data_IF_935126295317
#
_entry.id   IF_935126295317
#
_cell.length_a   1.000
_cell.length_b   1.000
_cell.length_c   1.000
_cell.angle_alpha   90.00
_cell.angle_beta   90.00
_cell.angle_gamma   90.00
#
_symmetry.space_group_name_H-M   'P 1'
#
loop_
_entity.id
_entity.type
_entity.pdbx_description
1 polymer ?
#
# COMPACT_ATOMS: atom_id res chain seq x y z
N UNK A 1 -13.28 -20.69 -5.78
CA UNK A 1 -12.98 -22.06 -4.66
C UNK A 1 -12.80 -22.97 -5.94
N UNK A 2 -11.46 -23.16 -6.17
CA UNK A 2 -11.21 -24.05 -7.70
C UNK A 2 -11.13 -25.35 -6.51
N UNK A 3 -11.63 -26.57 -7.41
CA UNK A 3 -11.70 -27.58 -7.04
C UNK A 3 -10.47 -28.48 -8.09
N UNK A 4 -9.53 -29.08 -7.74
CA UNK A 4 -8.49 -29.67 -8.18
C UNK A 4 -8.72 -31.15 -8.15
N UNK A 5 -9.20 -31.93 -9.38
CA UNK A 5 -9.09 -33.41 -9.03
C UNK A 5 -7.76 -34.25 -9.68
N UNK A 6 -7.45 -34.77 -9.14
CA UNK A 6 -6.07 -35.63 -9.56
C UNK A 6 -6.77 -36.96 -9.77
N UNK A 7 -6.84 -37.70 -11.50
CA UNK A 7 -6.84 -38.98 -11.30
C UNK A 7 -6.03 -39.22 -11.24
N UNK A 8 -6.03 -40.95 -10.53
CA UNK A 8 -4.67 -41.89 -10.38
C UNK A 8 -5.63 -43.23 -10.33
N UNK A 9 -5.12 -44.11 -11.80
CA UNK A 9 -6.12 -45.10 -12.25
C UNK A 9 -7.89 -45.38 -11.93
N UNK A 10 -8.20 -44.24 -12.20
CA UNK A 10 -10.07 -44.21 -12.41
C UNK A 10 -10.58 -44.67 -10.93
N UNK A 11 -10.00 -43.95 -10.10
CA UNK A 11 -11.31 -44.21 -8.72
C UNK A 11 -10.79 -43.32 -7.82
N UNK A 12 -11.75 -42.33 -7.21
CA UNK A 12 -11.75 -41.65 -6.66
C UNK A 12 -11.43 -42.27 -5.23
N UNK A 13 -10.33 -41.81 -4.19
CA UNK A 13 -9.68 -42.33 -2.93
C UNK A 13 -10.10 -41.12 -2.05
N UNK A 14 -11.32 -41.25 -1.01
CA UNK A 14 -11.42 -40.11 -0.15
C UNK A 14 -10.20 -39.88 0.57
N UNK A 15 -9.63 -38.28 0.55
CA UNK A 15 -8.53 -37.78 0.99
C UNK A 15 -8.45 -37.37 2.81
N UNK A 16 -9.65 -37.71 3.14
CA UNK A 16 -10.01 -37.27 4.59
C UNK A 16 -8.92 -37.22 5.34
N UNK A 17 -7.98 -37.88 6.17
CA UNK A 17 -7.02 -37.62 6.60
C UNK A 17 -5.68 -36.88 6.46
N UNK A 18 -5.53 -37.03 5.57
CA UNK A 18 -4.76 -35.90 4.91
C UNK A 18 -5.04 -34.14 4.80
N UNK A 19 -6.10 -33.84 4.56
CA UNK A 19 -6.60 -32.87 4.94
C UNK A 19 -6.59 -32.22 6.34
N UNK A 20 -6.60 -32.77 6.77
CA UNK A 20 -6.54 -32.20 8.69
C UNK A 20 -5.88 -32.00 9.04
N UNK A 21 -4.40 -33.18 8.61
CA UNK A 21 -2.67 -33.04 8.78
C UNK A 21 -2.28 -31.53 8.38
N UNK A 22 -2.40 -31.67 6.82
CA UNK A 22 -2.31 -30.75 6.02
C UNK A 22 -2.60 -29.04 6.68
N UNK A 23 -4.16 -28.97 6.54
CA UNK A 23 -4.62 -27.98 7.25
C UNK A 23 -4.13 -27.42 8.85
N UNK A 24 -3.55 -28.53 9.47
CA UNK A 24 -3.10 -28.54 10.88
C UNK A 24 -1.53 -27.56 10.90
N UNK A 25 -0.87 -27.92 9.96
CA UNK A 25 0.35 -27.25 9.53
C UNK A 25 0.33 -26.41 8.76
N UNK A 26 -0.41 -25.96 7.82
CA UNK A 26 -0.91 -25.05 6.79
C UNK A 26 -2.28 -24.19 6.99
N UNK A 27 -2.31 -23.06 8.26
CA UNK A 27 -3.47 -22.68 8.28
C UNK A 27 -3.92 -21.65 7.58
N UNK A 28 -5.04 -21.47 6.41
CA UNK A 28 -5.32 -20.15 5.62
C UNK A 28 -4.76 -19.35 6.20
N UNK A 29 -3.46 -18.98 5.95
CA UNK A 29 -2.69 -17.21 5.53
C UNK A 29 -3.49 -16.59 4.96
N UNK A 30 -4.44 -15.03 5.55
CA UNK A 30 -5.11 -14.14 4.64
C UNK A 30 -4.08 -13.45 4.16
N UNK A 31 -2.66 -13.29 4.38
CA UNK A 31 -1.29 -12.38 3.56
C UNK A 31 -0.76 -13.20 2.89
N UNK A 32 -0.85 -13.03 1.95
CA UNK A 32 -0.16 -14.12 0.50
C UNK A 32 0.94 -14.00 0.62
N UNK A 33 1.95 -14.48 0.85
CA UNK A 33 3.83 -13.91 0.27
C UNK A 33 3.91 -14.88 -0.73
N UNK A 34 4.09 -13.95 -2.28
CA UNK A 34 4.42 -14.73 -3.21
C UNK A 34 5.80 -14.95 -3.60
N UNK A 35 6.54 -15.99 -3.52
CA UNK A 35 7.89 -16.58 -3.67
C UNK A 35 7.69 -16.79 -5.22
N UNK A 36 8.97 -16.58 -5.74
CA UNK A 36 9.22 -16.68 -7.10
C UNK A 36 10.73 -17.52 -7.53
N UNK A 37 10.82 -18.64 -7.69
CA UNK A 37 11.77 -19.48 -8.76
C UNK A 37 12.16 -19.35 -10.00
N UNK A 38 13.52 -18.90 -9.74
CA UNK A 38 13.93 -18.84 -11.23
C UNK A 38 14.28 -19.66 -11.82
N UNK A 39 14.80 -20.12 -12.48
CA UNK A 39 15.44 -21.13 -13.35
C UNK A 39 15.56 -21.34 -14.43
N UNK A 40 17.31 -20.66 -14.87
CA UNK A 40 17.07 -20.71 -15.78
C UNK A 40 18.00 -22.05 -16.64
N UNK A 41 17.40 -22.21 -17.98
CA UNK A 41 17.92 -23.88 -18.42
C UNK A 41 18.11 -22.96 -20.00
N UNK A 42 19.47 -23.81 -20.38
CA UNK A 42 19.41 -23.66 -21.91
C UNK A 42 18.93 -24.45 -22.67
N UNK A 43 18.31 -24.21 -24.02
CA UNK A 43 17.22 -25.10 -25.08
C UNK A 43 18.71 -25.43 -26.02
N UNK A 44 18.43 -26.92 -26.70
CA UNK A 44 18.85 -27.07 -27.65
C UNK A 44 19.66 -26.22 -28.94
N UNK A 45 18.66 -25.56 -29.29
CA UNK A 45 19.28 -24.11 -29.59
C UNK A 45 19.72 -22.74 -29.53
N UNK A 46 20.16 -23.20 -28.16
CA UNK A 46 21.07 -22.13 -27.29
C UNK A 46 20.37 -21.36 -26.76
N UNK A 47 18.96 -20.86 -26.80
CA UNK A 47 18.30 -20.19 -26.38
C UNK A 47 18.18 -20.26 -24.82
N UNK A 48 18.55 -19.27 -24.36
CA UNK A 48 18.57 -19.33 -22.90
C UNK A 48 16.94 -18.92 -22.42
N UNK A 49 15.99 -20.11 -21.74
CA UNK A 49 15.10 -20.06 -21.24
C UNK A 49 15.02 -19.67 -19.66
N UNK A 50 14.06 -18.50 -19.48
CA UNK A 50 14.30 -18.10 -17.88
C UNK A 50 12.71 -19.06 -17.46
N UNK A 51 13.04 -19.62 -16.38
CA UNK A 51 11.29 -20.32 -16.26
C UNK A 51 10.63 -19.21 -14.64
N UNK A 52 10.10 -18.88 -14.35
CA UNK A 52 9.83 -17.96 -13.52
C UNK A 52 8.35 -19.01 -13.17
N UNK A 53 8.60 -19.48 -11.66
CA UNK A 53 7.13 -20.46 -10.86
C UNK A 53 6.98 -19.31 -9.89
N UNK A 54 6.00 -19.11 -9.83
CA UNK A 54 5.14 -18.36 -9.15
C UNK A 54 4.29 -19.32 -7.87
N UNK A 55 4.86 -19.68 -6.39
CA UNK A 55 4.39 -20.54 -5.75
C UNK A 55 4.11 -19.86 -4.67
N UNK A 56 2.79 -20.15 -4.29
CA UNK A 56 2.14 -20.02 -2.71
C UNK A 56 3.31 -20.57 -1.58
N UNK A 57 3.35 -20.30 -0.82
CA UNK A 57 4.18 -21.75 -0.17
C UNK A 57 3.58 -22.91 -0.04
N UNK A 58 2.34 -22.97 -0.25
CA UNK A 58 1.20 -23.74 -0.24
C UNK A 58 1.86 -24.50 -1.68
N UNK A 59 1.62 -23.90 -2.46
CA UNK A 59 1.78 -24.88 -3.63
C UNK A 59 3.45 -25.42 -3.61
N UNK A 60 4.67 -23.89 -3.06
CA UNK A 60 6.14 -24.77 -2.98
C UNK A 60 5.85 -26.18 -2.33
N UNK A 61 5.65 -26.30 -1.17
CA UNK A 61 5.55 -27.55 -0.78
C UNK A 61 4.94 -28.65 -1.22
N UNK A 62 3.84 -28.70 -2.27
CA UNK A 62 2.97 -29.30 -2.72
C UNK A 62 4.12 -29.71 -4.02
N UNK A 63 4.82 -29.16 -4.62
CA UNK A 63 5.77 -29.35 -5.73
C UNK A 63 6.55 -29.59 -4.57
N UNK A 64 7.12 -29.10 -4.16
CA UNK A 64 8.26 -29.79 -3.49
C UNK A 64 8.37 -31.48 -3.04
N UNK A 65 7.33 -31.85 -2.02
CA UNK A 65 6.57 -32.92 -1.92
C UNK A 65 6.38 -34.13 -3.39
N UNK A 66 5.92 -33.28 -4.32
CA UNK A 66 5.86 -34.07 -5.45
C UNK A 66 6.96 -34.67 -6.13
N UNK A 67 7.86 -33.88 -6.28
CA UNK A 67 9.34 -34.39 -6.79
C UNK A 67 9.98 -34.68 -5.93
N UNK A 68 10.18 -35.08 -4.62
CA UNK A 68 10.62 -35.89 -3.43
C UNK A 68 10.04 -37.66 -3.91
N UNK A 69 8.87 -37.40 -4.18
CA UNK A 69 7.78 -38.79 -3.73
C UNK A 69 7.58 -39.22 -5.19
N UNK A 70 7.80 -38.83 -6.30
CA UNK A 70 7.54 -39.39 -7.71
C UNK A 70 8.87 -39.24 -8.60
N UNK A 71 9.40 -40.47 -9.37
CA UNK A 71 9.87 -39.98 -10.41
C UNK A 71 9.09 -39.61 -11.65
N UNK A 72 9.45 -38.86 -11.97
CA UNK A 72 8.86 -38.03 -13.63
C UNK A 72 7.34 -37.96 -13.46
N UNK A 73 7.19 -36.79 -13.14
CA UNK A 73 6.31 -36.18 -13.44
C UNK A 73 6.93 -34.19 -13.26
N UNK A 74 6.76 -34.00 -14.85
CA UNK A 74 6.93 -32.51 -14.76
C UNK A 74 5.39 -31.82 -15.25
N UNK A 75 4.79 -31.31 -14.09
CA UNK A 75 3.53 -30.06 -14.39
C UNK A 75 4.06 -29.05 -15.29
N UNK A 76 4.40 -28.93 -16.54
CA UNK A 76 3.90 -28.29 -17.66
C UNK A 76 2.61 -27.30 -17.43
N UNK A 77 2.76 -26.05 -16.86
CA UNK A 77 1.90 -25.07 -16.92
C UNK A 77 2.53 -24.02 -18.49
N UNK A 78 1.73 -24.25 -19.17
CA UNK A 78 1.55 -23.56 -20.56
C UNK A 78 1.12 -22.35 -20.27
N UNK A 79 1.91 -21.51 -20.00
CA UNK A 79 1.00 -19.90 -20.47
C UNK A 79 0.89 -19.62 -22.25
N UNK A 80 -0.32 -19.80 -22.72
CA UNK A 80 -0.10 -19.55 -24.32
C UNK A 80 -0.12 -18.60 -24.35
N UNK A 81 1.04 -17.60 -24.59
CA UNK A 81 1.33 -17.26 -25.54
C UNK A 81 2.95 -16.79 -26.01
N UNK A 82 3.70 -17.28 -26.88
CA UNK A 82 4.55 -17.33 -27.44
C UNK A 82 4.87 -16.19 -28.33
N UNK A 83 4.23 -14.96 -28.86
CA UNK A 83 4.38 -14.10 -29.44
C UNK A 83 4.87 -12.53 -28.72
N UNK A 84 4.44 -12.31 -27.12
CA UNK A 84 4.97 -11.22 -26.51
C UNK A 84 6.32 -11.54 -25.55
N UNK A 85 6.74 -10.84 -26.08
CA UNK A 85 8.18 -10.55 -25.75
C UNK A 85 8.03 -10.08 -24.02
N UNK A 86 8.46 -10.86 -23.61
CA UNK A 86 8.11 -10.86 -21.72
C UNK A 86 9.44 -9.69 -21.91
N UNK A 87 10.25 -9.80 -22.15
CA UNK A 87 11.55 -9.34 -21.73
C UNK A 87 11.48 -7.75 -21.85
N UNK A 88 10.22 -7.23 -22.14
CA UNK A 88 10.27 -5.72 -22.82
C UNK A 88 9.14 -5.41 -21.98
N UNK A 89 8.00 -6.41 -20.97
CA UNK A 89 7.69 -5.29 -19.94
C UNK A 89 8.26 -4.95 -19.12
N UNK A 90 8.61 -3.50 -18.84
CA UNK A 90 9.47 -3.03 -17.69
C UNK A 90 8.72 -3.44 -16.48
N UNK A 91 8.99 -3.81 -15.68
CA UNK A 91 8.92 -4.57 -14.08
C UNK A 91 7.79 -3.43 -13.78
N UNK A 92 6.48 -3.45 -13.59
CA UNK A 92 5.99 -2.23 -13.09
C UNK A 92 6.73 -2.48 -11.82
N UNK A 93 7.27 -1.36 -11.49
CA UNK A 93 7.15 -0.57 -10.12
C UNK A 93 5.50 -0.57 -9.46
N UNK A 94 4.93 -2.36 -9.37
CA UNK A 94 3.65 -2.00 -8.35
C UNK A 94 3.56 -1.08 -7.11
N UNK A 95 2.37 -0.47 -7.10
CA UNK A 95 2.72 0.85 -6.12
C UNK A 95 1.92 -0.47 -4.65
N UNK A 96 2.69 0.13 -3.76
CA UNK A 96 3.18 -0.46 -2.42
C UNK A 96 3.24 0.15 -1.39
N UNK A 97 2.72 -0.30 -0.22
CA UNK A 97 3.22 0.22 0.88
C UNK A 97 5.00 -0.26 1.25
N UNK A 98 5.73 0.73 1.69
CA UNK A 98 6.79 0.65 2.08
C UNK A 98 7.06 0.37 3.88
N UNK A 99 6.51 1.60 4.13
CA UNK A 99 6.69 1.42 5.56
C UNK A 99 5.45 2.15 5.88
N UNK A 100 5.09 1.91 7.72
CA UNK A 100 4.57 2.90 8.31
C UNK A 100 5.04 3.23 9.57
N UNK A 101 4.91 4.44 10.16
CA UNK A 101 5.55 5.22 11.50
C UNK A 101 4.47 5.99 12.02
N UNK A 102 4.23 5.69 13.75
CA UNK A 102 3.73 6.17 13.87
C UNK A 102 3.80 6.50 15.68
N UNK A 103 4.16 8.17 15.89
CA UNK A 103 4.04 8.44 17.50
C UNK A 103 3.62 8.20 18.66
N UNK A 104 2.23 7.32 18.42
CA UNK A 104 1.66 7.74 19.37
C UNK A 104 0.80 8.12 20.02
N UNK A 105 0.50 8.73 21.05
CA UNK A 105 -0.31 9.82 21.76
C UNK A 105 0.41 10.94 22.65
N UNK A 106 0.07 12.27 21.79
CA UNK A 106 0.44 13.00 22.80
C UNK A 106 -0.18 13.98 23.53
N UNK A 107 -0.16 13.63 24.97
CA UNK A 107 -1.01 13.80 25.82
C UNK A 107 -1.21 15.14 26.05
N UNK A 108 -0.95 16.20 25.49
CA UNK A 108 -1.96 17.41 25.14
C UNK A 108 -1.08 18.66 25.65
N UNK A 109 0.46 18.16 26.22
CA UNK A 109 0.89 19.30 26.41
C UNK A 109 2.28 19.58 25.72
N UNK A 110 2.11 19.10 24.16
CA UNK A 110 3.75 18.83 23.69
C UNK A 110 3.34 20.12 22.50
N UNK A 111 4.57 21.10 22.09
CA UNK A 111 4.62 22.27 20.87
C UNK A 111 5.01 21.39 19.52
N UNK A 112 5.54 19.72 19.63
CA UNK A 112 6.26 19.24 18.54
C UNK A 112 5.70 17.70 18.44
N UNK A 113 6.22 17.21 17.90
CA UNK A 113 6.35 15.68 17.34
C UNK A 113 7.35 15.54 16.66
N UNK A 114 8.30 14.51 17.14
CA UNK A 114 9.43 13.72 15.81
C UNK A 114 9.54 12.59 16.33
N UNK A 115 9.91 11.90 15.18
CA UNK A 115 10.34 10.43 15.16
C UNK A 115 11.12 10.12 14.24
N UNK A 116 12.19 8.98 14.34
CA UNK A 116 12.48 8.25 12.68
C UNK A 116 11.78 7.38 11.85
N UNK A 117 11.73 7.58 10.68
CA UNK A 117 10.53 7.13 9.37
C UNK A 117 11.60 6.58 8.83
N UNK A 118 11.50 5.31 8.34
CA UNK A 118 12.25 4.93 6.76
C UNK A 118 11.86 4.30 5.67
N UNK A 119 12.41 5.05 5.04
CA UNK A 119 11.62 4.96 3.35
C UNK A 119 12.75 3.89 2.40
N UNK A 120 12.07 3.05 2.23
CA UNK A 120 12.82 2.14 1.05
C UNK A 120 12.81 1.93 -0.34
N UNK A 121 13.09 1.58 -1.51
CA UNK A 121 12.39 1.64 -2.89
C UNK A 121 12.83 2.48 -3.50
N UNK A 122 12.15 2.26 -4.39
CA UNK A 122 11.95 3.35 -6.06
C UNK A 122 10.76 4.24 -5.69
N UNK A 123 10.78 5.35 -6.53
CA UNK A 123 9.94 6.15 -6.85
C UNK A 123 9.10 6.39 -5.52
N UNK A 124 9.20 7.12 -4.76
CA UNK A 124 8.69 6.70 -3.31
C UNK A 124 7.54 8.27 -3.39
N UNK A 125 7.12 8.23 -2.80
CA UNK A 125 5.84 8.98 -1.82
C UNK A 125 5.76 8.72 -0.69
N UNK A 126 6.03 9.80 -0.24
CA UNK A 126 5.67 10.02 1.52
C UNK A 126 4.19 10.62 1.76
N UNK A 127 3.99 10.55 2.88
CA UNK A 127 1.93 10.64 3.31
C UNK A 127 2.72 10.83 4.81
N UNK A 128 2.38 12.28 5.57
CA UNK A 128 1.91 12.44 7.16
C UNK A 128 0.08 12.41 6.97
N UNK A 129 0.09 11.54 7.93
CA UNK A 129 -1.76 11.83 8.68
C UNK A 129 -1.21 12.56 9.70
N UNK A 130 -2.24 13.62 9.97
CA UNK A 130 -1.71 14.12 11.33
C UNK A 130 -3.13 14.81 11.98
N UNK A 131 -3.31 14.29 13.28
CA UNK A 131 -4.96 15.22 13.83
C UNK A 131 -4.61 15.38 15.33
N UNK A 132 -4.80 16.79 15.20
CA UNK A 132 -4.72 17.49 16.65
C UNK A 132 -5.86 18.45 17.26
N UNK A 133 -6.01 18.55 18.22
CA UNK A 133 -7.04 19.29 19.67
C UNK A 133 -6.20 20.19 19.84
N UNK A 134 -6.47 21.57 19.70
CA UNK A 134 -5.63 22.60 20.75
C UNK A 134 -6.07 22.66 22.34
N UNK A 135 -5.18 22.88 23.10
CA UNK A 135 -5.28 22.68 24.57
C UNK A 135 -6.44 23.79 24.55
N UNK A 136 -5.68 24.85 24.16
CA UNK A 136 -6.45 26.31 24.60
C UNK A 136 -6.31 27.03 23.31
N UNK A 137 -7.60 28.15 23.19
CA UNK A 137 -6.93 29.14 21.63
C UNK A 137 -6.96 28.52 20.32
N UNK A 138 -6.53 29.44 19.45
CA UNK A 138 -6.29 29.21 18.18
C UNK A 138 -4.66 28.53 17.98
N UNK A 139 -4.67 27.18 17.39
CA UNK A 139 -3.03 27.19 17.23
C UNK A 139 -3.03 26.85 16.04
N UNK A 140 -1.44 26.99 15.64
CA UNK A 140 -1.66 27.08 14.09
C UNK A 140 -0.34 26.07 14.21
N UNK A 141 -0.76 25.16 13.19
CA UNK A 141 -0.01 23.75 12.48
C UNK A 141 0.89 24.20 11.74
N UNK A 142 2.22 23.94 11.98
CA UNK A 142 3.57 24.14 10.76
C UNK A 142 3.32 23.17 9.73
N UNK A 143 3.46 23.28 8.66
CA UNK A 143 4.40 21.95 7.59
C UNK A 143 5.03 21.56 8.20
N UNK A 144 4.63 19.69 8.66
CA UNK A 144 5.58 18.50 8.76
C UNK A 144 6.92 18.77 7.81
N UNK A 145 7.81 18.26 8.18
CA UNK A 145 9.11 18.12 7.60
C UNK A 145 9.74 17.30 7.75
N UNK A 146 10.43 16.28 6.53
CA UNK A 146 10.88 14.98 6.70
C UNK A 146 12.61 15.50 5.98
N UNK A 147 13.66 14.94 6.69
CA UNK A 147 14.75 15.21 6.67
C UNK A 147 14.92 16.90 6.31
N UNK A 148 14.20 17.86 7.17
CA UNK A 148 14.26 19.10 7.36
C UNK A 148 13.74 19.55 5.75
N UNK A 149 13.18 18.77 4.74
CA UNK A 149 12.64 19.40 3.71
C UNK A 149 11.01 19.35 4.38
N UNK A 150 10.20 20.56 3.90
CA UNK A 150 8.71 20.69 4.24
C UNK A 150 7.89 19.87 3.11
N UNK A 151 6.99 19.22 4.00
CA UNK A 151 6.32 18.76 3.25
C UNK A 151 5.10 19.54 2.87
N UNK A 152 4.46 19.13 1.60
CA UNK A 152 3.22 19.60 1.08
C UNK A 152 1.87 19.48 1.53
N UNK A 153 1.32 20.75 1.99
CA UNK A 153 -0.41 20.05 2.47
C UNK A 153 -1.49 19.98 0.69
N UNK A 154 -1.33 18.61 1.81
CA UNK A 154 -2.48 18.01 0.21
C UNK A 154 -4.42 18.24 0.73
N UNK A 155 -4.49 18.03 2.09
CA UNK A 155 -5.63 18.38 2.91
C UNK A 155 -5.80 18.19 3.78
N UNK A 156 -6.93 19.38 4.45
CA UNK A 156 -6.80 19.42 5.70
C UNK A 156 -8.57 20.04 5.91
N UNK A 157 -8.93 19.79 6.84
CA UNK A 157 -10.08 20.06 7.84
C UNK A 157 -10.43 19.93 9.41
N UNK A 158 -11.02 21.47 9.45
CA UNK A 158 -11.19 21.84 10.90
C UNK A 158 -12.52 21.52 11.18
N UNK A 159 -13.00 21.30 12.32
CA UNK A 159 -14.75 21.38 12.78
C UNK A 159 -15.24 22.55 12.92
N UNK A 160 -15.81 22.76 12.64
CA UNK A 160 -17.26 23.86 13.25
C UNK A 160 -17.36 24.05 14.67
N UNK A 161 -16.97 25.59 14.81
CA UNK A 161 -16.93 25.37 16.65
C UNK A 161 -15.48 24.71 17.40
N UNK A 162 -15.12 24.09 16.69
CA UNK A 162 -13.56 23.50 17.37
C UNK A 162 -12.26 23.66 16.67
N UNK A 163 -11.04 23.48 17.16
CA UNK A 163 -10.31 23.44 16.87
C UNK A 163 -9.42 22.64 16.33
N UNK A 164 -10.22 21.09 16.19
CA UNK A 164 -10.01 19.94 16.19
C UNK A 164 -9.77 19.88 14.42
N UNK A 165 -8.39 19.20 14.15
CA UNK A 165 -8.35 18.96 12.95
C UNK A 165 -7.91 18.15 12.90
N UNK A 166 -8.20 17.40 11.25
CA UNK A 166 -7.44 16.59 10.69
C UNK A 166 -6.86 17.00 9.01
N UNK A 167 -5.27 16.72 9.04
CA UNK A 167 -4.16 16.96 7.52
C UNK A 167 -3.75 15.85 7.23
N UNK A 168 -3.66 16.09 5.77
CA UNK A 168 -2.87 15.37 5.64
C UNK A 168 -2.08 15.63 4.37
N UNK A 169 -0.32 15.51 4.88
CA UNK A 169 0.40 16.25 4.22
C UNK A 169 1.28 15.04 3.37
N UNK A 170 2.36 15.67 2.25
CA UNK A 170 2.39 15.27 1.30
C UNK A 170 4.18 14.99 1.25
N UNK A 171 5.33 14.24 0.68
CA UNK A 171 6.59 14.58 0.05
C UNK A 171 6.71 13.79 -1.13
N UNK A 172 6.69 14.81 -2.21
CA UNK A 172 6.95 13.59 -3.39
C UNK A 172 8.84 13.18 -3.43
N UNK A 173 9.11 12.29 -3.67
CA UNK A 173 10.61 11.63 -3.76
C UNK A 173 11.52 12.21 -2.39
N UNK A 174 10.50 11.64 -1.88
CA UNK A 174 11.37 12.37 -0.57
C UNK A 174 12.88 10.87 -0.28
N UNK A 175 13.93 11.95 0.51
CA UNK A 175 14.78 10.92 0.47
C UNK A 175 14.92 9.21 1.55
N UNK A 176 15.59 8.37 0.43
CA UNK A 176 15.61 6.85 1.23
C UNK A 176 16.48 7.18 2.49
N UNK A 177 16.43 6.01 3.02
CA UNK A 177 16.93 5.71 4.44
C UNK A 177 16.24 6.12 5.86
N UNK A 178 16.72 6.39 6.90
CA UNK A 178 16.30 6.14 8.37
C UNK A 178 16.01 8.01 8.42
N UNK A 179 15.38 8.55 8.57
CA UNK A 179 15.09 10.14 8.68
C UNK A 179 14.51 10.79 9.26
N UNK A 180 14.48 12.01 9.82
CA UNK A 180 13.14 12.43 10.90
C UNK A 180 12.36 13.04 10.24
N UNK A 181 11.21 12.70 10.59
CA UNK A 181 9.71 13.12 10.98
C UNK A 181 10.12 14.60 11.99
N UNK A 182 9.45 15.59 11.39
CA UNK A 182 9.12 16.72 12.56
C UNK A 182 8.06 17.21 12.31
N UNK A 183 7.35 17.81 13.62
CA UNK A 183 6.07 18.82 12.88
C UNK A 183 6.00 19.33 14.54
N UNK A 184 5.46 20.67 14.16
CA UNK A 184 5.04 22.14 15.60
C UNK A 184 3.93 22.34 15.23
N UNK A 185 3.91 23.03 16.20
CA UNK A 185 2.93 23.91 16.56
C UNK A 185 3.03 25.09 17.51
N UNK A 186 2.38 25.81 17.29
CA UNK A 186 2.66 27.33 17.70
C UNK A 186 1.95 27.39 19.08
N UNK A 187 1.63 26.30 20.18
CA UNK A 187 1.03 26.28 21.61
C UNK A 187 0.81 24.71 21.78
N UNK A 188 0.31 24.25 23.00
CA UNK A 188 0.01 23.25 23.47
C UNK A 188 -1.06 22.92 22.04
N UNK A 189 -0.93 21.10 21.87
CA UNK A 189 -1.90 20.27 21.21
C UNK A 189 -1.79 18.89 21.95
N UNK A 190 -3.46 18.25 21.99
CA UNK A 190 -3.22 17.06 21.71
C UNK A 190 -3.16 16.71 20.28
N UNK A 191 -2.49 15.40 20.25
CA UNK A 191 -1.90 15.09 18.95
C UNK A 191 -1.62 13.47 18.62
N UNK A 192 -2.04 13.32 17.63
CA UNK A 192 -1.54 11.52 17.02
C UNK A 192 -1.48 12.31 15.14
N UNK A 193 -0.26 11.83 15.62
CA UNK A 193 0.61 11.49 13.99
C UNK A 193 0.86 10.24 13.18
N UNK A 194 0.59 9.72 12.15
CA UNK A 194 1.56 8.75 11.37
C UNK A 194 2.39 9.46 10.20
N UNK A 195 3.32 8.51 9.62
CA UNK A 195 3.95 8.63 8.26
C UNK A 195 3.98 7.39 7.35
N UNK A 196 3.45 7.24 6.28
CA UNK A 196 3.24 6.20 5.50
C UNK A 196 4.11 6.77 4.12
N UNK A 197 5.15 5.60 3.58
CA UNK A 197 5.48 5.65 2.52
C UNK A 197 5.09 4.83 1.55
N UNK A 198 5.12 5.28 0.24
CA UNK A 198 4.31 4.33 -1.13
C UNK A 198 5.92 4.03 -1.92
N UNK A 199 6.63 3.02 -2.34
CA UNK A 199 7.07 2.28 -3.52
C UNK A 199 6.61 2.36 -4.78
N UNK A 200 7.10 3.12 -5.90
CA UNK A 200 5.86 2.73 -7.38
C UNK A 200 4.67 3.69 -7.59
N UNK A 201 4.79 4.87 -6.10
CA UNK A 201 4.28 6.05 -6.97
C UNK A 201 4.23 7.34 -7.97
N UNK A 202 3.55 7.68 -8.19
CA UNK A 202 3.18 8.82 -9.18
C UNK A 202 4.13 9.99 -7.88
N UNK A 203 4.87 10.01 -8.20
CA UNK A 203 6.40 11.75 -7.79
C UNK A 203 6.05 13.00 -8.13
N UNK A 204 4.91 13.54 -9.39
CA UNK A 204 4.84 14.30 -9.70
C UNK A 204 3.59 14.68 -8.93
N UNK A 205 2.68 13.70 -8.53
CA UNK A 205 1.54 14.43 -7.99
C UNK A 205 0.53 13.89 -7.24
N UNK A 206 -0.30 13.79 -6.51
CA UNK A 206 -0.97 13.55 -5.57
C UNK A 206 -2.60 12.97 -6.27
N UNK A 207 -3.19 12.11 -6.31
CA UNK A 207 -4.92 11.83 -6.87
C UNK A 207 -5.84 12.84 -6.02
N UNK A 208 -6.75 12.34 -6.27
CA UNK A 208 -8.08 13.19 -5.41
C UNK A 208 -7.76 13.14 -3.96
N UNK A 209 -8.61 14.40 -3.50
CA UNK A 209 -8.62 14.52 -2.47
C UNK A 209 -10.08 14.93 -2.07
N UNK A 210 -10.56 14.61 -0.27
CA UNK A 210 -11.44 14.67 -0.02
C UNK A 210 -11.32 15.12 1.54
N UNK A 211 -12.51 15.92 1.96
CA UNK A 211 -12.68 15.67 3.74
C UNK A 211 -14.27 16.17 4.14
N UNK A 212 -14.81 15.53 5.35
CA UNK A 212 -15.95 15.74 5.78
C UNK A 212 -15.95 15.98 7.24
N UNK A 213 -16.76 17.03 7.53
CA UNK A 213 -16.95 17.42 9.13
C UNK A 213 -18.32 16.86 9.72
N UNK A 214 -18.88 16.17 10.68
CA UNK A 214 -19.78 16.10 10.79
C UNK A 214 -19.89 15.82 12.85
N UNK A 215 -21.43 16.14 13.34
CA UNK A 215 -21.64 15.30 14.55
C UNK A 215 -22.15 14.42 14.11
N UNK A 216 -21.26 12.81 14.77
CA UNK A 216 -21.83 11.32 14.79
C UNK A 216 -20.64 10.83 15.74
N UNK A 217 -21.53 9.35 15.63
CA UNK A 217 -20.71 8.15 16.18
C UNK A 217 -19.73 7.93 14.95
N UNK A 218 -19.83 8.37 13.73
CA UNK A 218 -19.21 7.59 12.63
C UNK A 218 -18.73 8.49 11.94
N UNK A 219 -17.41 8.89 12.11
CA UNK A 219 -16.84 9.54 11.05
C UNK A 219 -16.77 9.00 9.21
N UNK A 220 -17.36 9.34 8.48
CA UNK A 220 -17.17 9.07 6.59
C UNK A 220 -17.24 9.99 6.13
N UNK A 221 -15.99 9.74 4.76
CA UNK A 221 -15.75 10.37 3.49
C UNK A 221 -16.08 8.80 2.72
N UNK A 222 -16.36 9.36 1.39
CA UNK A 222 -16.44 8.60 0.02
C UNK A 222 -15.44 9.37 -0.70
N UNK A 223 -14.29 9.17 -1.19
CA UNK A 223 -13.36 9.46 -2.13
C UNK A 223 -13.34 8.03 -3.49
N UNK A 224 -13.46 9.38 -4.41
CA UNK A 224 -13.73 8.56 -5.87
C UNK A 224 -11.52 8.91 -6.58
N UNK A 225 -11.19 7.65 -6.30
CA UNK A 225 -9.89 7.43 -6.75
C UNK A 225 -9.98 7.46 -8.44
N UNK A 226 -8.87 8.33 -9.05
CA UNK A 226 -8.91 8.69 -10.08
C UNK A 226 -8.11 7.65 -11.28
N UNK A 227 -7.19 6.49 -10.47
CA UNK A 227 -6.89 5.72 -11.21
C UNK A 227 -7.00 4.40 -10.18
N UNK A 228 -6.60 2.98 -12.05
CA UNK A 228 -6.83 2.08 -11.06
C UNK A 228 -4.98 1.88 -10.24
N UNK A 229 -4.94 0.65 -8.88
CA UNK A 229 -3.96 0.44 -8.45
C UNK A 229 -3.43 1.44 -7.10
N UNK A 230 -4.33 2.31 -7.23
CA UNK A 230 -4.18 3.49 -6.17
C UNK A 230 -4.52 2.77 -4.52
N UNK A 231 -4.16 3.52 -4.04
CA UNK A 231 -4.35 3.88 -2.44
C UNK A 231 -4.94 5.03 -2.20
N UNK A 232 -5.56 4.91 -0.84
CA UNK A 232 -5.95 5.81 0.02
C UNK A 232 -6.05 6.09 1.45
N UNK A 233 -5.23 7.36 1.88
CA UNK A 233 -4.76 7.77 2.74
C UNK A 233 -5.74 8.53 3.79
N UNK A 234 -6.53 8.74 5.00
CA UNK A 234 -7.16 9.23 5.46
C UNK A 234 -6.53 9.71 6.89
N UNK A 235 -6.93 10.98 7.57
CA UNK A 235 -6.45 10.93 8.84
C UNK A 235 -8.16 11.89 9.88
N UNK A 236 -7.86 11.42 11.22
CA UNK A 236 -9.22 11.31 11.45
C UNK A 236 -9.10 12.11 13.01
N UNK A 237 -10.06 13.13 13.44
CA UNK A 237 -9.77 13.85 14.55
C UNK A 237 -11.46 14.19 14.95
N UNK A 238 -11.68 13.64 16.23
CA UNK A 238 -12.92 13.85 17.16
C UNK A 238 -12.29 14.88 18.05
N UNK A 239 -13.28 15.86 18.03
CA UNK A 239 -13.42 16.31 20.23
C UNK A 239 -14.05 15.66 21.31
N UNK A 240 -13.33 15.91 21.91
CA UNK A 240 -14.08 14.78 23.20
C UNK A 240 -13.81 13.54 23.45
N UNK A 241 -13.19 13.02 24.00
CA UNK A 241 -13.14 11.58 24.44
C UNK A 241 -14.17 10.78 24.81
N UNK A 242 -14.36 8.98 24.95
CA UNK A 242 -14.37 8.09 25.04
C UNK A 242 -13.46 6.94 24.82
N UNK A 243 -13.78 5.92 25.43
CA UNK A 243 -12.42 4.54 25.66
C UNK A 243 -12.41 4.02 24.32
N UNK A 244 -13.31 4.07 23.04
CA UNK A 244 -13.37 3.09 22.22
C UNK A 244 -13.44 3.98 20.67
N UNK A 245 -12.58 3.29 19.71
CA UNK A 245 -12.02 4.14 18.36
C UNK A 245 -11.83 3.00 17.69
N UNK A 246 -12.69 2.74 16.32
CA UNK A 246 -12.45 1.63 15.77
C UNK A 246 -12.35 1.88 14.09
N UNK A 247 -11.66 1.87 13.60
CA UNK A 247 -11.20 1.87 12.06
C UNK A 247 -12.06 1.06 11.35
N UNK A 248 -12.53 1.66 10.34
CA UNK A 248 -13.65 0.86 9.07
C UNK A 248 -13.60 -0.37 8.44
N UNK A 249 -14.17 -0.69 8.07
CA UNK A 249 -13.75 -2.37 7.03
C UNK A 249 -12.93 -1.85 6.09
N UNK A 250 -12.11 -3.07 5.81
CA UNK A 250 -11.19 -2.93 4.49
C UNK A 250 -10.05 -2.05 4.90
N UNK A 251 -9.99 -1.24 5.69
CA UNK A 251 -8.81 -0.21 5.84
C UNK A 251 -7.89 -0.89 6.99
N UNK A 252 -6.48 -0.10 6.92
CA UNK A 252 -5.61 -0.44 7.59
C UNK A 252 -4.83 0.52 8.52
N UNK A 253 -5.16 0.71 9.88
CA UNK A 253 -4.37 1.22 10.46
C UNK A 253 -3.11 1.75 10.54
N UNK A 254 -2.77 3.17 10.45
CA UNK A 254 -1.23 3.41 10.76
C UNK A 254 -0.89 4.20 12.15
N UNK A 255 -2.20 4.53 12.67
CA UNK A 255 -1.64 5.30 14.41
C UNK A 255 -3.64 4.90 14.78
N UNK A 256 -3.66 5.00 15.88
CA UNK A 256 -4.94 5.54 16.65
C UNK A 256 -4.84 6.11 18.35
N UNK A 257 -4.94 7.53 17.64
CA UNK A 257 -4.62 8.13 19.44
C UNK A 257 -5.66 8.09 19.88
N UNK A 258 -5.60 7.41 21.18
CA UNK A 258 -7.02 7.48 22.29
C UNK A 258 -6.02 7.46 23.69
N UNK A 259 -6.63 9.17 23.85
CA UNK A 259 -6.42 9.62 24.94
C UNK A 259 -7.78 9.12 26.60
N UNK A 260 -7.18 8.99 27.30
CA UNK A 260 -7.49 8.21 28.44
C UNK A 260 -8.26 9.33 29.53
N UNK A 261 -8.11 10.82 29.17
CA UNK A 261 -8.94 12.00 30.13
C UNK A 261 -9.94 12.68 29.01
N UNK A 262 -11.08 12.70 29.85
CA UNK A 262 -12.49 12.63 29.18
C UNK A 262 -12.43 13.99 28.38
N UNK A 263 -11.32 15.24 28.42
CA UNK A 263 -11.69 16.36 28.01
C UNK A 263 -11.23 16.54 26.56
N UNK A 264 -10.06 15.97 25.97
CA UNK A 264 -9.58 16.50 24.63
C UNK A 264 -9.34 15.09 23.89
N UNK A 265 -9.55 15.72 22.32
CA UNK A 265 -10.34 14.79 21.70
C UNK A 265 -9.08 13.71 21.14
N UNK A 266 -9.85 12.77 20.37
CA UNK A 266 -8.86 11.41 19.62
C UNK A 266 -8.26 11.85 18.14
N UNK A 267 -7.46 10.63 17.55
CA UNK A 267 -6.97 10.80 16.30
C UNK A 267 -7.05 9.21 15.52
N UNK A 268 -6.78 9.64 14.11
CA UNK A 268 -6.65 8.15 13.34
C UNK A 268 -5.98 8.45 12.06
N UNK A 269 -5.38 7.36 11.68
CA UNK A 269 -4.74 7.63 10.43
C UNK A 269 -4.67 6.45 10.18
N UNK A 270 -5.04 6.18 8.66
CA UNK A 270 -5.51 4.85 7.98
C UNK A 270 -4.90 4.81 6.36
N UNK A 271 -5.67 3.82 5.96
CA UNK A 271 -5.08 3.61 4.65
C UNK A 271 -5.71 2.28 4.17
N UNK A 272 -5.99 2.37 2.50
CA UNK A 272 -7.00 1.11 2.12
C UNK A 272 -6.25 0.95 0.50
N UNK A 273 -6.36 -0.02 -0.09
CA UNK A 273 -5.55 -0.20 -1.54
C UNK A 273 -7.04 -0.22 -2.62
N UNK A 274 -6.58 0.09 -3.48
CA UNK A 274 -8.37 0.20 -4.63
C UNK A 274 -7.26 -0.20 -6.02
N UNK A 275 -7.82 -1.92 -6.34
CA UNK A 275 -7.47 -1.90 -7.46
C UNK A 275 -7.89 -1.44 -9.04
N UNK A 276 -9.32 -1.08 -9.00
CA UNK A 276 -9.93 -0.43 -10.04
C UNK A 276 -10.84 0.75 -9.25
N UNK A 277 -10.09 2.01 -10.36
CA UNK A 277 -10.73 3.50 -10.21
C UNK A 277 -12.03 3.22 -9.87
N UNK A 278 -12.12 4.14 -8.66
CA UNK A 278 -13.93 4.42 -7.99
C UNK A 278 -14.07 4.39 -6.74
N UNK A 279 -15.16 4.66 -6.09
CA UNK A 279 -15.25 5.10 -4.86
C UNK A 279 -14.68 3.96 -3.65
N UNK A 280 -14.04 4.60 -2.90
CA UNK A 280 -13.87 3.97 -1.42
C UNK A 280 -14.17 5.10 -0.43
N UNK A 281 -14.47 4.14 0.45
CA UNK A 281 -15.09 4.94 2.05
C UNK A 281 -14.28 4.92 2.97
N UNK A 282 -13.15 5.62 3.11
CA UNK A 282 -12.95 5.75 4.55
C UNK A 282 -13.87 6.09 6.15
N UNK A 283 -13.42 5.16 6.59
CA UNK A 283 -14.33 5.48 7.60
C UNK A 283 -13.46 5.00 9.32
N UNK A 284 -14.35 5.92 10.45
CA UNK A 284 -13.96 5.39 11.91
C UNK A 284 -15.20 5.70 12.78
N UNK A 285 -15.59 4.98 13.43
CA UNK A 285 -16.40 4.49 14.31
C UNK A 285 -16.06 5.29 16.24
N UNK A 286 -16.76 5.62 16.80
CA UNK A 286 -16.56 5.67 18.06
C UNK A 286 -17.76 4.99 19.22
N UNK A 287 -17.79 4.46 20.42
CA UNK A 287 -18.81 4.01 20.99
C UNK A 287 -20.04 4.41 21.49
N UNK A 288 -20.16 5.65 21.80
CA UNK A 288 -21.50 6.39 21.91
C UNK A 288 -21.30 8.23 21.61
N UNK A 289 -21.74 8.66 22.24
CA UNK A 289 -21.84 10.32 22.05
C UNK A 289 -21.98 10.81 20.26
N UNK A 290 -22.55 12.10 20.60
CA UNK A 290 -22.54 12.27 19.47
C UNK A 290 -22.06 14.32 19.00
N UNK A 291 -20.66 13.99 18.81
CA UNK A 291 -19.42 15.11 19.08
C UNK A 291 -18.71 14.93 17.93
N UNK A 292 -18.64 16.45 17.31
CA UNK A 292 -18.04 16.95 16.01
C UNK A 292 -17.29 16.04 15.49
N UNK A 293 -16.58 15.80 14.56
CA UNK A 293 -15.34 15.32 13.91
C UNK A 293 -15.10 15.29 13.23
N UNK A 294 -13.47 15.73 12.18
CA UNK A 294 -12.94 15.78 11.11
C UNK A 294 -12.42 14.56 10.45
N UNK A 295 -12.48 13.78 9.03
CA UNK A 295 -12.07 13.21 8.68
C UNK A 295 -11.71 14.14 7.23
N UNK A 296 -10.40 13.68 6.54
CA UNK A 296 -9.81 13.91 5.51
C UNK A 296 -9.04 12.17 4.62
N UNK A 297 -9.35 12.51 3.48
CA UNK A 297 -8.64 11.86 2.65
C UNK A 297 -8.13 11.98 1.66
N UNK A 298 -7.16 11.02 0.82
CA UNK A 298 -6.17 11.54 0.28
C UNK A 298 -5.52 10.31 -1.01
N UNK A 299 -6.19 10.43 -2.35
CA UNK A 299 -5.33 9.37 -3.20
C UNK A 299 -4.21 9.47 -3.66
N UNK A 300 -3.17 8.45 -3.72
CA UNK A 300 -1.67 8.15 -3.50
C UNK A 300 -1.88 7.33 -5.09
N UNK A 301 -1.33 7.88 -6.19
CA UNK A 301 -1.54 7.08 -7.32
C UNK A 301 -0.47 6.37 -8.11
N UNK A 302 -0.66 5.22 -8.87
CA UNK A 302 0.68 4.92 -9.31
C UNK A 302 0.89 5.10 -10.41
N UNK A 303 2.66 5.33 -10.04
CA UNK A 303 3.40 5.89 -11.29
C UNK A 303 3.04 5.38 -12.69
N UNK A 304 2.30 6.04 -13.70
CA UNK A 304 2.47 5.73 -15.37
C UNK A 304 3.74 5.14 -15.67
N UNK A 305 4.46 3.87 -16.06
CA UNK A 305 5.12 3.96 -16.64
C UNK A 305 4.89 4.41 -18.95
N UNK A 306 5.40 5.48 -18.72
CA UNK A 306 5.59 5.63 -20.52
C UNK A 306 6.83 4.84 -21.05
N UNK A 307 5.79 3.83 -21.85
CA UNK A 307 6.51 2.84 -23.01
C UNK A 307 6.86 3.58 -24.05
N UNK A 308 8.33 4.31 -23.57
CA UNK A 308 9.33 4.82 -24.63
C UNK A 308 9.31 4.07 -25.71
N UNK A 309 8.36 3.30 -26.60
CA UNK A 309 8.92 2.33 -27.98
C UNK A 309 9.75 3.23 -28.29
N UNK A 310 11.21 2.77 -28.07
CA UNK A 310 12.93 2.72 -28.83
C UNK A 310 12.24 1.99 -30.32
N UNK A 311 11.96 2.70 -31.64
CA UNK A 311 11.89 2.25 -32.69
C UNK A 311 13.43 1.82 -32.99
N UNK A 312 14.16 0.58 -32.55
CA UNK A 312 14.99 0.04 -33.01
C UNK A 312 15.13 -0.12 -34.97
N UNK A 313 15.44 0.81 -35.94
CA UNK A 313 15.44 0.80 -36.94
C UNK A 313 16.95 -0.24 -37.46
N UNK A 314 16.60 -1.40 -37.48
CA UNK A 314 17.46 -2.08 -37.76
C UNK A 314 17.43 -2.01 -39.36
N UNK A 315 19.09 -1.45 -39.46
CA UNK A 315 19.43 -1.17 -41.11
C UNK A 315 19.80 -2.35 -41.84
N UNK A 316 18.51 -3.39 -42.00
CA UNK A 316 19.30 -4.72 -43.07
C UNK A 316 20.47 -3.99 -44.88
N UNK A 317 21.39 -3.84 -43.98
CA UNK A 317 22.14 -3.93 -45.40
C UNK A 317 22.39 -5.41 -46.12
N UNK A 318 21.35 -5.36 -47.14
CA UNK A 318 21.73 -6.51 -48.15
C UNK A 318 22.80 -6.53 -49.33
N UNK A 319 23.82 -6.94 -48.62
CA UNK A 319 24.96 -6.70 -49.52
C UNK A 319 24.45 -7.79 -50.47
N UNK A 320 24.40 -6.76 -52.08
CA UNK A 320 24.02 -7.45 -53.79
C UNK A 320 25.16 -8.18 -53.82
N UNK A 321 25.62 -9.29 -54.38
CA UNK A 321 26.94 -9.64 -54.66
C UNK A 321 26.60 -10.16 -56.30
N UNK A 322 27.40 -8.96 -57.18
CA UNK A 322 27.04 -8.86 -58.89
C UNK A 322 28.41 -10.19 -59.09
N UNK A 323 27.73 -10.85 -59.34
CA UNK A 323 28.77 -12.22 -60.35
C UNK A 323 28.94 -11.72 -61.70
N UNK A 324 29.91 -11.42 -62.48
CA UNK A 324 30.72 -11.12 -64.12
C UNK A 324 30.92 -12.31 -64.41
N UNK A 325 30.55 -13.04 -65.52
CA UNK A 325 30.68 -14.07 -65.97
C UNK A 325 31.65 -13.50 -66.96
N UNK A 326 32.86 -14.16 -67.03
CA UNK A 326 33.89 -13.95 -68.21
C UNK A 326 34.06 -15.04 -69.93
#
# INVERSE_FOLDING_TARGET
>A
MIKIHTLQNGRERGWGFFHSLFDFFFPIQKRLRVEAITNPHHDWDKTIIVSREFYTFRAFAVHYWSTLLSSTYHLKMYLENPTENWMLHPMRGSLAVDSTTNRGNNPGNDTSDSFSHTVTGSDVLLVSSTSMNPEAGTVTQNAPTYNSSSLTLGISRTSAGSNGRSSLYYHLSPSTGANTFALSWSGNCYSGSGVISFSGADTTAIGATVSNTTASTVATVNITTTRNNSYVVDSTNWNNGETTFTIGADQTEIYNAIFTSNTKGWGGGSYESKATAGSVTMSWTRGSGNIGWTIAAMEIMEKLVTSTTTSTSTSTSTSTSTSTST
#
